data_IF_757111775446
#
_entry.id   IF_757111775446
#
_cell.length_a   1.000
_cell.length_b   1.000
_cell.length_c   1.000
_cell.angle_alpha   90.00
_cell.angle_beta   90.00
_cell.angle_gamma   90.00
#
_symmetry.space_group_name_H-M   'P 1'
#
loop_
_entity.id
_entity.type
_entity.pdbx_description
1 polymer ?
#
# COMPACT_ATOMS: atom_id res chain seq x y z
N UNK A 1 18.96 15.20 -37.82
CA UNK A 1 18.81 15.59 -36.50
C UNK A 1 19.25 15.13 -35.48
N UNK A 2 19.99 14.07 -35.39
CA UNK A 2 20.12 13.15 -34.04
C UNK A 2 20.66 13.93 -32.79
N UNK A 3 19.36 13.90 -31.84
CA UNK A 3 19.87 14.46 -30.61
C UNK A 3 20.66 13.47 -29.90
N UNK A 4 21.74 13.95 -28.95
CA UNK A 4 22.47 13.63 -28.43
C UNK A 4 22.01 12.83 -26.96
N UNK A 5 22.80 12.13 -26.00
CA UNK A 5 22.64 11.62 -24.96
C UNK A 5 21.74 12.18 -23.84
N UNK A 6 21.85 13.47 -23.42
CA UNK A 6 21.25 14.49 -23.18
C UNK A 6 19.90 14.80 -23.15
N UNK A 7 19.30 14.32 -24.52
CA UNK A 7 18.61 15.01 -25.11
C UNK A 7 17.43 13.84 -24.81
N UNK A 8 17.73 12.30 -24.91
CA UNK A 8 17.21 11.15 -24.76
C UNK A 8 17.46 11.41 -23.34
N UNK A 9 17.18 11.98 -22.46
CA UNK A 9 16.77 11.94 -20.85
C UNK A 9 15.84 12.86 -20.39
N UNK A 10 15.98 14.23 -21.30
CA UNK A 10 15.03 15.28 -20.91
C UNK A 10 12.91 14.69 -21.39
N UNK A 11 13.47 13.99 -22.62
CA UNK A 11 12.41 13.37 -23.00
C UNK A 11 11.60 12.07 -22.84
N UNK A 12 12.21 11.47 -21.44
CA UNK A 12 12.11 10.18 -20.97
C UNK A 12 10.86 9.74 -20.76
N UNK A 13 9.72 10.81 -19.82
CA UNK A 13 8.55 11.17 -19.39
C UNK A 13 7.59 10.76 -20.86
N UNK A 14 8.11 10.73 -22.26
CA UNK A 14 7.28 10.86 -22.96
C UNK A 14 6.99 9.09 -23.48
N UNK A 15 7.96 8.19 -23.00
CA UNK A 15 7.71 6.62 -22.82
C UNK A 15 6.43 6.73 -21.50
N UNK A 16 5.63 6.00 -22.16
CA UNK A 16 3.90 5.66 -20.83
C UNK A 16 4.66 4.93 -20.02
N UNK A 17 4.93 5.56 -18.62
CA UNK A 17 5.61 4.51 -17.45
C UNK A 17 4.51 3.66 -17.05
N UNK A 18 3.13 4.24 -17.16
CA UNK A 18 1.89 3.78 -16.82
C UNK A 18 1.37 3.56 -18.13
N UNK A 19 0.82 1.99 -17.92
CA UNK A 19 0.10 1.45 -18.97
C UNK A 19 -1.50 1.56 -18.67
N UNK A 20 -2.54 2.14 -19.12
CA UNK A 20 -3.83 1.65 -18.74
C UNK A 20 -3.92 0.14 -18.79
N UNK A 21 -4.84 -0.28 -17.92
CA UNK A 21 -5.38 -1.86 -17.59
C UNK A 21 -6.51 -1.22 -16.87
N UNK A 22 -7.79 -2.13 -17.33
CA UNK A 22 -9.11 -2.13 -16.63
C UNK A 22 -8.70 -3.67 -15.78
N UNK A 23 -8.99 -2.91 -14.58
CA UNK A 23 -8.61 -3.96 -13.52
C UNK A 23 -10.73 -4.42 -13.42
N UNK A 24 -10.73 -5.75 -13.47
CA UNK A 24 -11.79 -6.93 -13.76
C UNK A 24 -12.01 -6.98 -12.19
N UNK A 25 -13.42 -7.29 -11.42
CA UNK A 25 -13.54 -8.18 -10.47
C UNK A 25 -15.17 -8.60 -10.50
N UNK A 26 -15.77 -9.49 -10.25
CA UNK A 26 -16.98 -10.32 -10.35
C UNK A 26 -17.76 -9.50 -9.64
N UNK A 27 -18.25 -8.43 -9.49
CA UNK A 27 -19.50 -7.79 -9.11
C UNK A 27 -20.45 -8.01 -9.71
N UNK A 28 -21.13 -8.85 -10.69
CA UNK A 28 -21.70 -9.40 -10.59
C UNK A 28 -22.62 -10.49 -10.04
N UNK A 29 -21.94 -10.73 -9.59
CA UNK A 29 -22.15 -12.10 -8.12
C UNK A 29 -23.21 -11.11 -6.76
N UNK A 30 -22.74 -9.66 -6.68
CA UNK A 30 -23.41 -8.86 -5.90
C UNK A 30 -25.10 -8.51 -5.76
N UNK A 31 -25.29 -8.67 -4.58
CA UNK A 31 -27.07 -8.08 -4.43
C UNK A 31 -26.93 -6.79 -4.79
N UNK A 32 -28.19 -6.54 -5.11
CA UNK A 32 -28.74 -4.87 -5.59
C UNK A 32 -28.38 -3.61 -4.28
N UNK A 33 -28.54 -4.27 -2.56
CA UNK A 33 -27.56 -3.44 -1.47
C UNK A 33 -25.98 -3.23 -1.22
N UNK A 34 -25.67 -4.87 -2.13
CA UNK A 34 -23.92 -4.32 -1.65
C UNK A 34 -23.53 -4.04 -3.12
N UNK A 35 -24.13 -3.66 -4.19
CA UNK A 35 -23.87 -3.04 -5.30
C UNK A 35 -23.90 -1.01 -4.67
N UNK A 36 -25.35 -0.84 -3.49
CA UNK A 36 -25.33 0.45 -3.28
C UNK A 36 -24.49 0.38 -2.04
N UNK A 37 -23.76 -0.65 -1.26
CA UNK A 37 -22.70 -0.68 -0.53
C UNK A 37 -21.59 -0.03 -0.94
N UNK A 38 -21.28 -0.68 -2.13
CA UNK A 38 -19.71 -0.52 -2.97
C UNK A 38 -19.76 0.70 -3.45
N UNK A 39 -20.82 1.71 -3.82
CA UNK A 39 -21.06 2.91 -4.37
C UNK A 39 -21.13 3.93 -3.00
N UNK A 40 -21.54 3.92 -1.91
CA UNK A 40 -20.93 4.35 -1.11
C UNK A 40 -19.49 4.13 -0.50
N UNK A 41 -18.78 2.92 -0.47
CA UNK A 41 -17.61 2.71 -0.19
C UNK A 41 -16.32 3.77 -0.99
N UNK A 42 -16.76 3.32 -2.30
CA UNK A 42 -16.16 4.48 -3.21
C UNK A 42 -16.06 6.05 -2.94
N UNK A 43 -17.11 6.06 -2.54
CA UNK A 43 -17.86 7.23 -1.96
C UNK A 43 -16.38 8.32 -0.91
N UNK A 44 -16.88 7.30 0.36
CA UNK A 44 -15.34 7.46 1.18
C UNK A 44 -14.03 7.17 0.68
N UNK A 45 -13.71 6.18 -0.11
CA UNK A 45 -12.80 6.36 -0.73
C UNK A 45 -12.24 7.45 -1.34
N UNK A 46 -12.80 7.99 -2.35
CA UNK A 46 -13.06 9.62 -2.88
C UNK A 46 -12.73 10.74 -1.65
N UNK A 47 -13.55 10.66 -1.08
CA UNK A 47 -13.03 12.04 0.21
C UNK A 47 -11.40 11.80 0.54
N UNK A 48 -11.12 10.19 0.77
CA UNK A 48 -9.68 10.11 1.22
C UNK A 48 -8.64 10.41 0.08
N UNK A 49 -8.97 10.43 -1.07
CA UNK A 49 -8.13 10.83 -2.30
C UNK A 49 -7.82 12.50 -2.62
N UNK A 50 -8.65 13.01 -2.05
CA UNK A 50 -8.92 14.54 -2.08
C UNK A 50 -7.62 14.87 -0.33
N UNK A 51 -7.77 13.90 0.56
CA UNK A 51 -7.00 14.45 2.13
C UNK A 51 -5.31 14.46 1.18
N UNK A 52 -5.06 12.93 0.27
CA UNK A 52 -3.70 12.49 0.26
C UNK A 52 -3.17 13.86 -1.00
N UNK A 53 -3.96 14.05 -1.63
CA UNK A 53 -3.64 15.10 -3.19
C UNK A 53 -3.44 16.40 -1.62
N UNK A 54 -3.45 16.87 -0.68
CA UNK A 54 -3.26 18.03 0.21
C UNK A 54 -2.23 17.30 1.03
N UNK A 55 -1.69 16.21 1.48
CA UNK A 55 -0.52 15.42 2.20
C UNK A 55 0.52 15.81 1.03
N UNK A 56 0.64 15.58 -0.17
CA UNK A 56 1.80 15.34 -0.63
C UNK A 56 1.58 16.57 -1.91
N UNK A 57 0.95 17.68 -2.17
CA UNK A 57 0.91 18.59 -2.61
C UNK A 57 0.53 20.12 -2.40
N UNK A 58 -0.92 19.58 -2.47
CA UNK A 58 -2.37 20.82 -2.14
C UNK A 58 -3.00 20.83 -2.76
N UNK A 59 -3.72 22.18 -3.43
CA UNK A 59 -4.52 22.39 -4.17
C UNK A 59 -4.42 21.98 -6.00
N UNK A 60 -5.16 20.49 -5.93
CA UNK A 60 -4.52 19.79 -7.47
C UNK A 60 -4.84 20.65 -8.99
N UNK A 61 -6.09 21.17 -8.33
CA UNK A 61 -6.92 22.17 -9.26
C UNK A 61 -6.11 23.00 -10.53
N UNK A 62 -5.52 23.70 -9.89
CA UNK A 62 -4.33 25.05 -10.95
C UNK A 62 -3.62 23.97 -11.79
N UNK A 63 -3.04 23.47 -11.17
CA UNK A 63 -2.13 22.38 -11.10
C UNK A 63 -2.07 21.35 -12.51
N UNK A 64 -3.49 20.64 -12.42
CA UNK A 64 -3.95 19.90 -13.47
C UNK A 64 -4.55 20.86 -14.35
N UNK A 65 -5.26 22.32 -14.19
CA UNK A 65 -5.95 22.82 -15.51
C UNK A 65 -5.01 23.54 -16.14
N UNK A 66 -3.88 24.19 -16.02
CA UNK A 66 -2.36 24.15 -16.79
C UNK A 66 -2.00 23.35 -16.93
N UNK A 67 -2.27 22.44 -16.86
CA UNK A 67 -1.70 21.04 -18.14
C UNK A 67 -2.39 20.52 -19.55
N UNK A 68 -1.95 21.41 -20.33
CA UNK A 68 -2.87 21.08 -21.59
C UNK A 68 -2.68 19.72 -22.35
N UNK A 69 -1.25 19.35 -22.04
CA UNK A 69 -0.55 17.78 -22.35
C UNK A 69 -1.60 16.60 -21.51
N UNK A 70 -2.34 15.74 -21.93
CA UNK A 70 -3.08 14.79 -21.46
C UNK A 70 -1.70 13.58 -20.86
N UNK A 71 -1.08 13.41 -21.33
CA UNK A 71 -0.08 12.62 -20.63
C UNK A 71 0.64 13.14 -19.66
N UNK A 72 0.76 14.13 -19.70
CA UNK A 72 1.41 15.27 -18.78
C UNK A 72 0.64 15.28 -18.02
N UNK A 73 -0.67 15.78 -17.54
CA UNK A 73 -1.71 15.52 -16.91
C UNK A 73 -2.28 14.41 -16.37
N UNK A 74 -1.71 13.06 -16.88
CA UNK A 74 -2.17 11.63 -16.34
C UNK A 74 -1.14 11.42 -15.55
N UNK A 75 0.27 11.61 -16.09
CA UNK A 75 1.50 11.19 -15.38
C UNK A 75 1.35 12.12 -14.11
N UNK A 76 0.81 13.47 -14.03
CA UNK A 76 1.04 14.42 -12.56
C UNK A 76 0.02 13.78 -11.99
N UNK A 77 -1.38 13.50 -12.67
CA UNK A 77 -2.45 12.92 -11.45
C UNK A 77 -2.22 11.45 -10.93
N UNK A 78 -1.36 10.53 -11.85
CA UNK A 78 -0.79 9.11 -11.18
C UNK A 78 -0.24 9.32 -10.03
N UNK A 79 0.80 10.06 -9.71
CA UNK A 79 2.02 10.64 -9.04
C UNK A 79 1.35 11.73 -7.91
N UNK A 80 -0.04 11.64 -7.91
CA UNK A 80 -0.09 12.88 -6.79
C UNK A 80 0.55 14.32 -6.62
N UNK A 81 1.02 14.71 -7.63
CA UNK A 81 1.52 16.02 -7.46
C UNK A 81 3.05 15.75 -8.73
N UNK A 82 3.89 17.01 -8.77
CA UNK A 82 4.79 17.17 -10.27
C UNK A 82 6.02 16.42 -10.09
N UNK A 83 6.00 15.08 -9.52
CA UNK A 83 7.34 14.56 -9.16
C UNK A 83 7.11 13.24 -9.57
N UNK A 84 8.34 12.13 -10.44
CA UNK A 84 8.22 11.33 -10.81
C UNK A 84 8.47 10.25 -9.62
N UNK A 85 7.41 9.47 -8.80
CA UNK A 85 7.49 8.04 -7.49
C UNK A 85 8.48 7.29 -8.39
N UNK A 86 8.59 7.00 -9.91
CA UNK A 86 9.12 5.96 -10.24
C UNK A 86 10.51 6.39 -10.36
N UNK A 87 10.76 7.37 -10.23
CA UNK A 87 12.08 8.44 -10.20
C UNK A 87 12.78 8.74 -8.82
N UNK A 88 12.22 8.66 -7.91
CA UNK A 88 12.70 9.06 -6.41
C UNK A 88 12.28 10.38 -6.68
N UNK A 89 10.98 11.04 -6.89
CA UNK A 89 10.45 12.14 -6.96
C UNK A 89 10.93 13.43 -7.32
N UNK A 90 11.93 12.98 -8.49
CA UNK A 90 12.26 13.95 -9.74
C UNK A 90 10.93 14.73 -10.48
N UNK A 91 11.28 16.31 -10.42
CA UNK A 91 10.39 16.81 -11.24
C UNK A 91 10.26 16.43 -12.34
N UNK A 92 8.70 16.46 -12.93
CA UNK A 92 8.31 16.16 -14.45
C UNK A 92 8.12 17.22 -14.84
N UNK A 93 7.74 18.73 -14.22
CA UNK A 93 8.26 20.07 -15.12
C UNK A 93 8.70 20.89 -14.57
N UNK A 94 9.53 22.02 -15.22
CA UNK A 94 10.46 22.40 -15.63
C UNK A 94 10.33 23.53 -14.28
N UNK A 95 9.29 24.20 -13.70
CA UNK A 95 8.99 25.14 -12.82
C UNK A 95 8.71 24.36 -11.51
N UNK A 96 9.06 22.91 -11.41
CA UNK A 96 8.75 22.08 -10.08
C UNK A 96 9.84 21.97 -9.18
N UNK A 97 10.53 22.78 -8.35
CA UNK A 97 11.58 22.00 -7.06
C UNK A 97 11.23 21.05 -6.52
N UNK A 98 12.68 20.73 -5.78
CA UNK A 98 12.30 18.98 -5.05
C UNK A 98 11.45 19.04 -4.33
N UNK A 99 10.54 17.40 -4.41
CA UNK A 99 9.69 16.85 -3.97
C UNK A 99 9.62 17.59 -2.04
N UNK A 100 9.04 18.21 -1.38
CA UNK A 100 9.57 18.52 0.04
C UNK A 100 9.37 16.73 0.93
N UNK A 101 10.26 16.78 1.51
CA UNK A 101 10.59 15.26 2.37
C UNK A 101 9.64 14.63 3.07
N UNK A 102 9.26 15.79 4.19
CA UNK A 102 8.33 15.81 4.83
C UNK A 102 6.70 15.96 4.58
N UNK A 103 6.40 16.12 2.95
CA UNK A 103 5.44 15.72 2.15
C UNK A 103 4.74 17.44 3.08
N UNK A 104 3.36 17.41 3.07
CA UNK A 104 2.70 18.63 3.72
C UNK A 104 2.31 18.41 5.25
N UNK A 105 3.22 17.38 5.58
CA UNK A 105 2.92 16.79 7.04
C UNK A 105 3.28 17.93 8.40
N UNK A 106 4.16 18.29 7.65
CA UNK A 106 5.33 20.02 8.51
C UNK A 106 5.61 20.85 8.03
N UNK A 107 5.82 22.18 8.41
CA UNK A 107 6.35 23.79 8.21
C UNK A 107 7.18 23.64 6.86
N UNK A 108 7.25 23.89 5.54
CA UNK A 108 8.44 23.91 4.92
C UNK A 108 9.13 24.72 5.31
N UNK A 109 9.79 25.48 6.14
CA UNK A 109 10.54 26.28 6.65
C UNK A 109 11.23 26.02 8.05
N UNK A 110 10.75 24.69 9.01
CA UNK A 110 10.84 23.99 9.88
C UNK A 110 12.17 23.24 9.49
N UNK A 111 13.41 23.61 10.84
CA UNK A 111 14.34 22.58 11.08
C UNK A 111 14.27 21.42 11.39
N UNK A 112 14.96 19.99 11.15
CA UNK A 112 15.49 19.03 11.76
C UNK A 112 15.82 19.19 13.16
N UNK A 113 16.06 20.07 13.88
CA UNK A 113 16.85 20.58 14.45
C UNK A 113 15.68 21.54 15.51
N UNK A 114 15.07 22.29 15.39
CA UNK A 114 13.48 22.96 15.51
C UNK A 114 13.00 22.07 15.81
N UNK A 115 12.20 20.48 14.97
CA UNK A 115 11.34 19.80 16.21
C UNK A 115 12.02 18.72 16.63
N UNK A 116 13.45 18.50 16.70
CA UNK A 116 13.95 17.52 17.80
C UNK A 116 13.82 18.35 19.67
N UNK A 117 14.09 19.81 19.11
CA UNK A 117 14.24 20.51 20.63
C UNK A 117 12.30 20.61 21.34
N UNK A 118 11.87 20.53 20.06
CA UNK A 118 10.19 20.58 20.57
C UNK A 118 9.85 19.04 21.32
N UNK A 119 9.03 19.30 22.76
CA UNK A 119 8.74 18.27 23.64
C UNK A 119 7.12 18.24 23.82
N UNK A 120 6.37 18.75 22.83
CA UNK A 120 5.11 18.87 22.92
C UNK A 120 4.17 17.57 22.63
N UNK A 121 3.34 17.07 23.57
CA UNK A 121 2.47 16.02 23.42
C UNK A 121 1.83 16.16 21.60
N UNK A 122 1.88 14.97 21.47
CA UNK A 122 1.33 14.83 20.28
C UNK A 122 1.96 15.10 18.92
N UNK A 123 3.15 15.97 18.84
CA UNK A 123 4.00 16.22 17.62
C UNK A 123 4.54 15.34 16.90
N UNK A 124 4.86 14.24 17.55
CA UNK A 124 5.34 12.71 17.18
C UNK A 124 4.28 11.50 16.79
N UNK A 125 3.39 12.09 17.04
CA UNK A 125 2.22 11.21 16.94
C UNK A 125 1.67 11.25 15.21
N UNK A 126 1.71 9.24 14.92
CA UNK A 126 1.57 9.27 13.25
C UNK A 126 0.13 10.19 12.98
N UNK A 127 -1.05 10.63 13.90
CA UNK A 127 -2.49 10.97 12.71
C UNK A 127 -2.00 12.17 13.80
N UNK A 128 -1.25 13.27 12.96
CA UNK A 128 -1.08 14.78 13.45
C UNK A 128 -0.39 15.24 12.41
N UNK A 129 -0.65 16.61 12.18
CA UNK A 129 0.21 17.28 10.87
C UNK A 129 0.93 18.65 12.04
N UNK A 130 2.11 18.84 11.87
CA UNK A 130 2.61 19.92 12.47
C UNK A 130 2.57 21.58 11.70
N UNK A 131 2.08 22.02 12.41
CA UNK A 131 1.65 23.61 11.76
C UNK A 131 2.46 24.75 12.76
N UNK A 132 2.81 25.86 12.65
CA UNK A 132 3.46 27.41 12.72
C UNK A 132 2.05 27.77 13.93
N UNK A 133 2.13 27.89 15.04
CA UNK A 133 1.27 28.85 16.00
C UNK A 133 1.73 30.16 15.56
N UNK A 134 1.06 30.97 16.12
CA UNK A 134 0.73 32.47 15.83
C UNK A 134 2.25 32.86 16.61
N UNK A 135 2.77 32.59 17.29
CA UNK A 135 4.02 32.79 18.03
C UNK A 135 4.95 32.46 17.60
N UNK A 136 4.99 31.48 16.47
CA UNK A 136 6.35 31.24 15.43
C UNK A 136 6.30 29.81 15.66
N UNK A 137 5.99 29.25 17.23
CA UNK A 137 6.53 28.07 17.33
C UNK A 137 5.59 26.45 17.26
N UNK A 138 5.99 25.49 17.40
CA UNK A 138 5.55 23.75 16.74
C UNK A 138 4.15 23.98 17.01
N UNK A 139 2.93 23.34 16.78
CA UNK A 139 1.93 22.84 17.01
C UNK A 139 1.41 21.72 16.39
N UNK A 140 0.90 20.72 17.31
CA UNK A 140 0.47 19.91 16.85
C UNK A 140 -1.43 19.37 16.43
N UNK A 141 -1.50 19.39 15.06
CA UNK A 141 -2.95 19.65 14.81
C UNK A 141 -3.22 17.95 14.60
N UNK A 142 -4.16 17.73 15.10
CA UNK A 142 -4.91 16.00 14.63
C UNK A 142 -5.46 16.49 12.94
N UNK A 143 -5.32 15.07 12.64
CA UNK A 143 -5.83 14.64 11.27
C UNK A 143 -7.47 15.19 11.58
N UNK A 144 -8.03 14.02 12.47
CA UNK A 144 -10.03 14.39 12.71
C UNK A 144 -9.93 16.39 12.45
N UNK A 145 -9.14 17.07 12.98
CA UNK A 145 -9.18 18.98 12.59
C UNK A 145 -8.68 18.98 11.48
N UNK A 146 -7.64 18.67 11.06
CA UNK A 146 -6.56 19.07 10.08
C UNK A 146 -7.41 18.99 8.55
N UNK A 147 -8.07 17.92 8.68
CA UNK A 147 -8.85 17.19 7.31
C UNK A 147 -10.46 17.16 7.45
N UNK A 148 -11.18 18.16 8.61
CA UNK A 148 -12.06 17.54 9.19
C UNK A 148 -13.32 17.21 8.00
N UNK A 149 -13.44 18.63 6.97
CA UNK A 149 -14.34 18.69 6.03
C UNK A 149 -14.26 16.78 4.99
N UNK A 150 -13.34 17.16 4.52
CA UNK A 150 -13.23 15.36 3.85
C UNK A 150 -13.45 14.17 4.71
N UNK A 151 -12.97 13.75 5.63
CA UNK A 151 -13.26 13.07 6.79
C UNK A 151 -14.21 12.76 7.35
N UNK A 152 -15.56 14.13 7.75
CA UNK A 152 -16.92 14.02 7.78
C UNK A 152 -17.22 13.67 6.70
N UNK A 153 -17.34 14.01 5.21
CA UNK A 153 -17.88 13.42 4.17
C UNK A 153 -17.40 11.66 4.12
N UNK A 154 -16.30 11.23 3.96
CA UNK A 154 -15.87 9.79 4.13
C UNK A 154 -16.73 9.13 5.68
N UNK A 155 -16.76 9.59 6.47
CA UNK A 155 -17.55 9.30 7.68
C UNK A 155 -18.95 9.04 7.27
N UNK A 156 -19.87 10.04 6.98
CA UNK A 156 -21.21 9.93 6.48
C UNK A 156 -21.60 8.95 5.11
N UNK A 157 -20.48 8.55 4.31
CA UNK A 157 -20.96 7.56 3.25
C UNK A 157 -20.41 5.89 3.97
N UNK A 158 -19.40 6.25 4.88
CA UNK A 158 -19.15 5.00 5.88
C UNK A 158 -20.32 4.27 6.77
N UNK A 159 -21.43 5.52 6.87
CA UNK A 159 -22.41 5.13 8.05
C UNK A 159 -23.47 4.96 6.67
N UNK A 160 -23.45 5.48 5.89
CA UNK A 160 -24.79 4.58 4.90
C UNK A 160 -24.23 3.43 4.50
N UNK A 161 -23.27 3.02 3.99
CA UNK A 161 -22.95 1.66 3.78
C UNK A 161 -23.30 1.15 5.14
N UNK A 162 -22.96 1.01 5.83
CA UNK A 162 -23.05 0.35 7.09
C UNK A 162 -24.54 0.15 7.81
N UNK A 163 -25.61 1.36 7.30
CA UNK A 163 -27.22 1.23 7.17
C UNK A 163 -27.41 -0.14 6.33
N UNK A 164 -26.51 0.00 4.83
CA UNK A 164 -27.65 -0.90 3.88
C UNK A 164 -26.73 -2.82 3.64
N UNK A 165 -25.47 -2.55 4.98
CA UNK A 165 -24.97 -3.60 5.12
C UNK A 165 -25.49 -4.77 6.04
N UNK A 166 -25.50 -6.43 5.00
CA UNK A 166 -26.59 -7.20 6.00
C UNK A 166 -25.65 -7.89 6.99
N UNK A 167 -23.86 -8.14 6.33
CA UNK A 167 -23.17 -8.46 7.58
C UNK A 167 -22.38 -8.12 8.75
N UNK A 168 -22.95 -8.71 10.23
CA UNK A 168 -22.99 -7.66 11.49
C UNK A 168 -21.81 -7.32 11.34
N UNK A 169 -20.26 -7.89 11.43
CA UNK A 169 -19.20 -7.65 11.62
C UNK A 169 -18.64 -6.41 10.35
N UNK A 170 -18.74 -6.26 9.49
CA UNK A 170 -18.75 -5.66 8.67
C UNK A 170 -19.55 -4.44 8.65
N UNK A 171 -20.47 -4.19 9.06
CA UNK A 171 -21.12 -3.35 10.35
C UNK A 171 -20.71 -2.91 10.97
N UNK A 172 -20.35 -3.72 11.95
CA UNK A 172 -19.73 -2.79 12.82
C UNK A 172 -18.03 -2.23 13.11
N UNK A 173 -17.57 -2.86 11.93
CA UNK A 173 -16.25 -2.18 10.97
C UNK A 173 -16.82 -1.00 10.65
N UNK A 174 -17.87 -0.52 9.51
CA UNK A 174 -18.01 0.14 9.14
C UNK A 174 -18.43 1.69 10.34
N UNK A 175 -18.84 1.35 11.01
CA UNK A 175 -19.23 2.23 11.92
C UNK A 175 -18.57 3.03 12.80
N UNK A 176 -17.28 1.74 13.38
CA UNK A 176 -16.80 2.12 14.21
C UNK A 176 -15.22 2.67 13.67
N UNK A 177 -14.57 2.33 12.35
CA UNK A 177 -14.05 2.87 11.21
C UNK A 177 -14.74 4.50 11.18
N UNK A 178 -16.22 5.06 10.19
CA UNK A 178 -16.37 6.30 10.31
C UNK A 178 -16.44 7.41 11.68
N UNK A 179 -16.47 6.64 12.97
CA UNK A 179 -15.92 7.35 14.01
C UNK A 179 -14.24 7.50 14.11
N UNK A 180 -13.76 6.49 14.02
CA UNK A 180 -12.13 6.41 14.12
C UNK A 180 -11.86 7.79 13.29
N UNK A 181 -12.29 8.13 12.07
CA UNK A 181 -11.82 9.05 11.23
C UNK A 181 -12.11 10.38 11.43
N UNK A 182 -12.78 10.87 12.59
CA UNK A 182 -13.59 11.92 12.92
C UNK A 182 -12.83 12.48 14.67
N UNK A 183 -12.58 11.26 15.41
CA UNK A 183 -12.32 11.52 16.29
C UNK A 183 -10.38 10.95 16.66
N UNK A 184 -9.58 10.31 15.32
CA UNK A 184 -8.41 9.55 15.64
C UNK A 184 -8.34 8.45 16.22
N UNK A 185 -9.61 8.07 16.65
CA UNK A 185 -8.59 6.62 17.84
C UNK A 185 -9.27 5.61 16.90
N UNK A 186 -8.48 5.33 16.16
CA UNK A 186 -7.99 3.84 14.92
C UNK A 186 -8.15 2.53 15.86
N UNK A 187 -7.89 2.22 17.19
CA UNK A 187 -7.79 1.11 17.70
C UNK A 187 -8.95 -0.27 17.95
N UNK A 188 -10.32 0.61 17.91
CA UNK A 188 -11.45 0.12 18.08
C UNK A 188 -11.81 -0.64 16.61
N UNK A 189 -11.50 -0.05 15.48
CA UNK A 189 -11.55 -0.04 14.57
C UNK A 189 -10.78 -1.18 13.91
N UNK A 190 -10.09 -0.85 13.83
CA UNK A 190 -8.22 -1.80 13.63
C UNK A 190 -8.45 -3.29 14.21
N UNK A 191 -8.91 -3.55 14.94
CA UNK A 191 -9.49 -4.97 15.88
C UNK A 191 -10.59 -5.33 15.10
N UNK A 192 -11.83 -4.53 15.35
CA UNK A 192 -12.68 -4.96 14.28
C UNK A 192 -12.36 -5.92 12.67
N UNK A 193 -11.53 -4.56 12.14
CA UNK A 193 -11.05 -4.98 11.07
C UNK A 193 -10.52 -6.24 10.92
N UNK A 194 -9.58 -7.16 12.16
CA UNK A 194 -8.65 -7.87 11.98
C UNK A 194 -9.48 -9.08 12.05
N UNK A 195 -10.76 -8.91 12.80
CA UNK A 195 -11.83 -9.90 12.58
C UNK A 195 -13.08 -10.56 11.23
N UNK A 196 -12.85 -9.64 10.62
CA UNK A 196 -13.87 -9.70 9.30
C UNK A 196 -13.14 -11.52 8.46
N UNK A 197 -13.95 -11.93 8.26
CA UNK A 197 -13.67 -13.76 7.45
C UNK A 197 -14.61 -13.35 6.14
N UNK A 198 -15.77 -13.60 6.37
CA UNK A 198 -17.00 -14.11 5.64
C UNK A 198 -17.58 -12.58 4.38
N UNK A 199 -17.23 -11.38 4.86
CA UNK A 199 -18.14 -10.16 3.88
C UNK A 199 -17.47 -10.70 2.54
N UNK A 200 -17.87 -10.63 1.29
CA UNK A 200 -17.56 -10.19 -0.22
C UNK A 200 -16.59 -9.34 -0.24
N UNK A 201 -17.28 -8.20 0.27
CA UNK A 201 -16.69 -7.04 0.11
C UNK A 201 -16.16 -6.26 1.12
N UNK A 202 -14.68 -5.81 1.00
CA UNK A 202 -14.42 -5.35 2.35
C UNK A 202 -13.43 -3.90 1.53
N UNK A 203 -13.25 -3.08 2.98
CA UNK A 203 -12.55 -1.67 2.55
C UNK A 203 -11.47 -1.61 3.84
N UNK A 204 -10.46 -1.33 3.57
CA UNK A 204 -9.33 -0.48 4.14
C UNK A 204 -9.00 0.58 3.86
N UNK A 205 -9.86 1.35 4.91
CA UNK A 205 -9.60 2.93 5.00
C UNK A 205 -8.85 4.25 5.97
N UNK A 206 -8.26 4.96 5.73
CA UNK A 206 -7.59 5.86 6.40
C UNK A 206 -5.85 6.25 6.56
N UNK A 207 -5.67 6.47 7.83
CA UNK A 207 -4.13 7.18 7.65
C UNK A 207 -3.15 5.76 7.85
N UNK A 208 -2.90 4.90 6.38
CA UNK A 208 -2.21 3.66 5.95
C UNK A 208 -1.01 3.54 5.80
N UNK A 209 -0.14 4.82 5.41
CA UNK A 209 1.14 4.89 4.71
C UNK A 209 2.40 5.82 5.44
N UNK A 210 3.43 5.50 6.16
CA UNK A 210 3.91 6.20 6.64
C UNK A 210 5.40 6.51 5.39
N UNK A 211 5.42 6.49 4.32
CA UNK A 211 6.21 6.34 3.02
C UNK A 211 6.47 7.80 2.59
N UNK A 212 5.13 8.43 2.76
CA UNK A 212 5.07 9.52 1.97
C UNK A 212 5.74 10.94 3.06
N UNK A 213 5.96 10.41 4.24
CA UNK A 213 6.96 11.26 5.22
C UNK A 213 8.79 10.17 5.49
N UNK A 214 9.14 10.80 4.03
CA UNK A 214 10.57 10.53 4.11
C UNK A 214 11.72 11.68 4.71
N UNK A 215 10.93 12.29 5.94
CA UNK A 215 11.80 13.15 6.62
C UNK A 215 11.69 12.60 8.05
N UNK A 216 11.20 12.53 8.74
CA UNK A 216 11.06 11.06 9.81
C UNK A 216 10.08 10.19 9.61
N UNK A 217 9.60 9.83 9.27
CA UNK A 217 8.56 8.73 8.55
C UNK A 217 7.66 8.46 9.80
N UNK A 218 7.67 9.67 10.69
CA UNK A 218 6.35 9.63 11.72
C UNK A 218 4.90 9.44 11.39
N UNK A 219 4.86 10.33 10.60
CA UNK A 219 3.07 10.74 9.88
C UNK A 219 3.02 9.58 8.92
N UNK A 220 1.58 9.53 9.12
CA UNK A 220 0.72 8.40 7.84
C UNK A 220 -0.04 9.09 7.24
N UNK A 221 0.18 9.00 5.95
CA UNK A 221 -0.52 9.27 4.98
C UNK A 221 -1.90 8.46 4.19
N UNK A 222 -3.07 9.51 4.06
CA UNK A 222 -4.68 8.59 3.75
C UNK A 222 -4.20 7.77 2.70
N UNK A 223 -4.88 6.69 3.02
CA UNK A 223 -5.22 5.65 1.76
C UNK A 223 -6.72 4.96 1.69
N UNK A 224 -6.88 4.36 0.82
CA UNK A 224 -8.16 3.65 0.92
C UNK A 224 -7.86 2.55 -0.34
N UNK A 225 -8.62 1.38 -0.22
CA UNK A 225 -8.82 0.08 -0.65
C UNK A 225 -10.17 -0.45 -1.22
N UNK A 226 -11.29 -0.50 -1.74
CA UNK A 226 -12.14 -1.05 -1.71
C UNK A 226 -11.74 -2.07 -2.63
N UNK A 227 -12.12 -3.69 -1.53
CA UNK A 227 -11.91 -4.63 -2.40
C UNK A 227 -13.46 -5.49 -2.75
N UNK A 228 -13.16 -6.56 -3.25
CA UNK A 228 -13.60 -7.56 -3.64
C UNK A 228 -12.52 -9.02 -3.10
N UNK A 229 -13.69 -9.70 -2.20
CA UNK A 229 -12.82 -10.94 -1.35
C UNK A 229 -12.97 -11.74 -2.39
N UNK A 230 -11.97 -12.93 -2.34
CA UNK A 230 -12.12 -14.12 -3.65
C UNK A 230 -11.92 -14.92 -2.29
N UNK A 231 -13.47 -15.77 -2.01
CA UNK A 231 -13.34 -16.31 -0.50
C UNK A 231 -12.70 -17.56 -0.80
N UNK A 232 -12.97 -18.68 -1.87
CA UNK A 232 -11.98 -20.16 -1.88
C UNK A 232 -11.11 -19.92 -2.16
N UNK A 233 -10.82 -18.74 -2.53
CA UNK A 233 -8.94 -18.22 -2.46
C UNK A 233 -8.34 -18.15 -1.38
N UNK A 234 -9.20 -17.39 -0.32
CA UNK A 234 -8.92 -16.93 0.54
C UNK A 234 -8.74 -18.43 1.82
N UNK A 235 -9.91 -19.10 1.48
CA UNK A 235 -9.82 -20.06 2.40
C UNK A 235 -8.78 -21.44 2.34
N UNK A 236 -8.05 -21.22 1.07
CA UNK A 236 -7.16 -22.25 0.32
C UNK A 236 -6.07 -21.54 1.11
N UNK A 237 -5.83 -20.17 1.26
CA UNK A 237 -4.71 -19.98 1.57
C UNK A 237 -4.43 -19.75 3.54
N UNK A 238 -5.64 -19.44 4.40
CA UNK A 238 -6.07 -19.94 5.33
C UNK A 238 -5.34 -21.57 5.98
N UNK A 239 -5.92 -22.10 5.19
CA UNK A 239 -5.04 -23.67 5.44
C UNK A 239 -4.02 -23.81 5.59
N UNK A 240 -2.99 -23.13 4.53
CA UNK A 240 -1.70 -22.98 4.55
C UNK A 240 -1.24 -22.32 5.52
N UNK A 241 -1.70 -20.75 5.92
CA UNK A 241 -1.17 -20.34 6.74
C UNK A 241 -0.91 -20.98 8.49
N UNK A 242 -2.21 -21.77 8.73
CA UNK A 242 -2.37 -22.77 9.92
C UNK A 242 -1.01 -23.77 10.04
N UNK A 243 -0.22 -23.98 9.14
CA UNK A 243 1.04 -24.87 8.82
C UNK A 243 2.07 -23.95 9.04
N UNK A 244 2.07 -22.81 9.13
CA UNK A 244 3.50 -21.70 8.74
C UNK A 244 4.47 -22.20 10.13
N UNK A 245 4.05 -22.66 11.28
CA UNK A 245 4.74 -22.89 12.60
C UNK A 245 5.44 -24.37 11.86
N UNK A 246 4.78 -25.18 11.16
CA UNK A 246 5.52 -26.48 10.95
C UNK A 246 6.41 -26.55 9.81
N UNK A 247 6.31 -25.10 8.73
CA UNK A 247 6.92 -25.33 7.86
C UNK A 247 8.50 -23.86 8.56
N UNK A 248 7.85 -23.65 9.43
CA UNK A 248 9.32 -22.26 10.21
C UNK A 248 10.52 -23.48 10.45
N UNK A 249 9.87 -24.27 11.15
CA UNK A 249 10.53 -25.24 12.32
C UNK A 249 10.86 -26.83 10.87
N UNK A 250 10.76 -26.40 9.86
CA UNK A 250 11.81 -27.67 8.92
C UNK A 250 12.43 -26.55 8.09
N UNK A 251 12.57 -25.51 8.40
CA UNK A 251 13.74 -24.77 8.07
C UNK A 251 15.25 -25.32 8.30
N UNK A 252 16.07 -24.91 7.41
CA UNK A 252 17.26 -24.97 7.93
C UNK A 252 18.25 -24.44 8.85
N UNK A 253 17.54 -23.45 8.84
CA UNK A 253 17.84 -21.76 10.12
C UNK A 253 17.16 -22.03 11.08
N UNK A 254 15.79 -22.57 11.85
CA UNK A 254 15.11 -23.16 12.70
C UNK A 254 15.78 -22.74 14.20
N UNK A 255 16.52 -23.64 14.28
CA UNK A 255 17.26 -23.49 15.74
C UNK A 255 18.27 -22.03 16.03
N UNK A 256 18.64 -21.03 14.77
CA UNK A 256 18.99 -19.81 14.81
C UNK A 256 17.92 -18.75 15.28
N UNK A 257 16.66 -18.60 15.26
CA UNK A 257 15.79 -18.08 15.67
C UNK A 257 14.41 -18.76 16.55
N UNK A 258 15.16 -17.85 18.06
CA UNK A 258 14.16 -18.52 19.21
C UNK A 258 12.92 -18.13 19.33
N UNK A 259 12.09 -16.82 18.63
CA UNK A 259 10.82 -16.87 18.74
C UNK A 259 9.73 -17.02 17.49
N UNK A 260 10.25 -17.64 17.21
CA UNK A 260 8.86 -18.81 16.01
C UNK A 260 8.60 -17.51 15.00
N UNK A 261 7.61 -18.08 14.78
CA UNK A 261 7.03 -17.21 13.59
C UNK A 261 5.92 -15.94 13.99
N UNK A 262 5.11 -15.41 13.81
CA UNK A 262 4.43 -14.68 14.97
C UNK A 262 3.11 -15.33 13.84
N UNK A 263 2.28 -15.01 15.36
CA UNK A 263 0.72 -15.59 14.45
C UNK A 263 0.16 -14.88 12.96
N UNK A 264 -0.29 -15.43 11.99
CA UNK A 264 -1.17 -14.95 10.88
C UNK A 264 -2.24 -14.56 11.32
N UNK A 265 -3.15 -14.02 11.40
CA UNK A 265 -4.86 -14.19 11.76
C UNK A 265 -5.59 -14.51 10.26
N UNK A 266 -4.88 -14.60 9.36
CA UNK A 266 -6.13 -14.91 8.26
C UNK A 266 -4.79 -14.54 6.65
N UNK A 267 -5.47 -14.76 5.63
CA UNK A 267 -4.50 -14.51 4.53
C UNK A 267 -5.77 -13.66 3.33
N UNK A 268 -5.63 -12.90 3.03
CA UNK A 268 -6.76 -12.24 2.05
C UNK A 268 -6.34 -12.06 1.20
N UNK A 269 -7.09 -13.11 -0.57
CA UNK A 269 -7.19 -12.89 -1.47
C UNK A 269 -8.33 -11.67 -2.04
N UNK A 270 -8.11 -10.72 -3.13
CA UNK A 270 -9.05 -9.84 -3.07
C UNK A 270 -8.87 -9.46 -4.63
N UNK A 271 -9.67 -8.73 -5.13
CA UNK A 271 -9.27 -8.29 -6.41
C UNK A 271 -9.76 -6.29 -6.06
N UNK A 272 -8.87 -5.84 -6.43
CA UNK A 272 -9.06 -4.30 -6.21
C UNK A 272 -10.53 -4.04 -7.14
N UNK A 273 -11.12 -3.17 -6.71
CA UNK A 273 -12.04 -2.51 -7.54
C UNK A 273 -11.67 -0.81 -7.11
N UNK A 274 -11.38 -0.41 -6.09
CA UNK A 274 -11.14 1.33 -6.10
C UNK A 274 -10.18 1.65 -5.70
N UNK A 275 -8.98 2.53 -5.57
CA UNK A 275 -7.86 2.54 -5.11
C UNK A 275 -7.71 4.23 -4.53
N UNK A 276 -7.61 4.99 -3.48
CA UNK A 276 -7.14 6.00 -3.32
C UNK A 276 -6.44 6.61 -2.21
N UNK A 277 -5.58 7.80 -2.29
CA UNK A 277 -4.61 8.45 -1.84
C UNK A 277 -3.73 8.03 -2.15
N UNK A 278 -2.63 7.40 -0.88
CA UNK A 278 -1.31 6.48 -1.03
C UNK A 278 -1.39 5.62 -1.66
N UNK A 279 -2.22 4.64 -1.76
CA UNK A 279 -2.92 3.18 -2.00
C UNK A 279 -3.04 3.60 -4.28
N UNK A 280 -3.08 4.34 -4.46
CA UNK A 280 -3.28 4.78 -5.85
C UNK A 280 -2.09 5.70 -6.19
N UNK A 281 -1.63 6.16 -5.62
CA UNK A 281 0.01 6.91 -6.06
C UNK A 281 1.07 6.10 -6.62
N UNK A 282 1.27 6.46 -7.65
CA UNK A 282 2.81 5.61 -8.33
C UNK A 282 2.35 4.47 -8.68
N UNK A 283 3.39 3.33 -8.74
CA UNK A 283 2.75 2.04 -8.85
C UNK A 283 2.56 1.75 -7.81
N UNK A 284 1.52 0.68 -8.58
CA UNK A 284 0.54 -0.08 -7.66
C UNK A 284 0.96 -1.31 -6.98
N UNK A 285 0.63 -1.50 -5.58
CA UNK A 285 1.45 -2.82 -4.88
C UNK A 285 0.43 -3.79 -5.25
N UNK A 286 0.82 -5.13 -5.32
CA UNK A 286 0.45 -6.02 -5.61
C UNK A 286 0.33 -7.17 -4.43
N UNK A 287 0.42 -6.37 -3.26
CA UNK A 287 0.18 -7.12 -2.18
C UNK A 287 0.39 -5.97 -1.15
N UNK A 288 -0.30 -6.44 0.05
CA UNK A 288 0.28 -4.99 1.32
C UNK A 288 0.25 -5.85 3.03
N UNK A 289 0.78 -5.57 3.50
CA UNK A 289 0.26 -5.66 4.95
C UNK A 289 -0.04 -4.49 5.24
N UNK A 290 -1.09 -4.73 6.16
CA UNK A 290 -1.69 -3.96 7.27
C UNK A 290 -1.25 -4.15 8.28
N UNK A 291 0.01 -3.08 8.54
CA UNK A 291 0.87 -3.48 9.57
C UNK A 291 1.02 -1.93 10.23
N UNK A 292 0.32 -0.98 9.85
CA UNK A 292 0.73 0.07 10.19
C UNK A 292 -0.30 1.41 10.43
N UNK A 293 -1.00 1.23 11.69
CA UNK A 293 -1.50 2.13 12.02
C UNK A 293 -1.84 1.87 13.90
N UNK A 294 -1.04 2.01 14.98
CA UNK A 294 -1.26 2.15 16.34
C UNK A 294 -1.48 0.36 17.02
N UNK A 295 -0.48 0.66 18.12
CA UNK A 295 -0.67 0.00 19.47
C UNK A 295 -1.57 -1.42 19.52
N UNK A 296 -1.97 -1.98 18.61
CA UNK A 296 -3.30 -2.68 19.00
C UNK A 296 -2.31 -4.67 18.65
N UNK A 297 -1.90 -4.20 17.42
CA UNK A 297 -1.12 -5.58 16.64
C UNK A 297 -0.54 -6.46 17.20
N UNK A 298 0.08 -6.08 18.26
CA UNK A 298 1.10 -7.18 18.70
C UNK A 298 0.92 -8.55 19.32
N UNK A 299 -0.77 -8.55 19.46
CA UNK A 299 -1.64 -9.46 20.22
C UNK A 299 -2.71 -10.34 18.58
N UNK A 300 -2.82 -9.42 17.67
CA UNK A 300 -3.52 -10.15 17.31
C UNK A 300 -3.14 -10.51 15.58
N UNK A 301 -2.02 -10.01 15.35
CA UNK A 301 -1.30 -10.40 13.97
C UNK A 301 -1.53 -9.35 13.22
N UNK A 302 -0.53 -9.69 11.76
CA UNK A 302 -1.34 -8.93 10.77
C UNK A 302 -1.76 -9.55 9.59
N UNK A 303 -2.38 -8.74 8.85
CA UNK A 303 -3.42 -9.51 7.79
C UNK A 303 -2.71 -9.54 6.55
N UNK A 304 -2.36 -10.24 5.83
CA UNK A 304 -1.56 -9.71 4.72
C UNK A 304 -2.54 -9.94 3.44
N UNK A 305 -2.31 -9.11 2.43
CA UNK A 305 -3.57 -8.92 1.74
C UNK A 305 -2.56 -9.20 0.33
N UNK A 306 -3.36 -10.32 -0.80
CA UNK A 306 -3.33 -10.14 -2.03
C UNK A 306 -4.02 -9.83 -2.91
N UNK A 307 -3.89 -9.05 -3.84
CA UNK A 307 -4.57 -8.05 -4.40
C UNK A 307 -4.31 -8.40 -6.54
N UNK A 308 -4.96 -9.72 -6.20
CA UNK A 308 -4.94 -10.71 -7.45
C UNK A 308 -5.11 -10.29 -9.06
N UNK A 309 -6.18 -9.51 -9.37
CA UNK A 309 -6.68 -8.55 -10.35
C UNK A 309 -5.22 -7.88 -10.64
N UNK A 310 -4.67 -7.08 -9.66
CA UNK A 310 -3.27 -6.33 -9.57
C UNK A 310 -2.48 -7.26 -10.65
N UNK A 311 -2.10 -8.05 -9.66
CA UNK A 311 -1.09 -9.25 -9.77
C UNK A 311 -1.42 -10.16 -11.25
N UNK A 312 -2.76 -10.11 -11.70
CA UNK A 312 -2.59 -10.63 -13.09
C UNK A 312 -2.36 -9.27 -14.21
N UNK A 313 -2.34 -8.43 -13.51
CA UNK A 313 -2.15 -6.91 -14.58
C UNK A 313 -0.60 -7.06 -15.01
N UNK A 314 -0.21 -7.43 -13.70
CA UNK A 314 1.20 -6.93 -13.59
C UNK A 314 1.97 -7.72 -14.63
N UNK A 315 1.43 -9.15 -13.95
CA UNK A 315 1.94 -10.76 -14.97
C UNK A 315 1.81 -10.55 -16.56
N UNK A 316 0.92 -10.52 -16.43
CA UNK A 316 0.18 -9.63 -18.31
C UNK A 316 0.63 -8.73 -19.07
N UNK A 317 1.06 -7.56 -18.76
CA UNK A 317 1.55 -6.63 -19.17
C UNK A 317 2.85 -6.09 -18.88
N UNK A 318 3.71 -6.77 -18.41
CA UNK A 318 5.19 -6.59 -17.98
C UNK A 318 5.85 -7.80 -17.91
N UNK A 319 5.26 -8.63 -16.69
CA UNK A 319 6.64 -10.14 -16.53
C UNK A 319 6.47 -11.35 -17.44
N UNK A 320 5.24 -11.42 -17.94
CA UNK A 320 5.25 -12.51 -19.28
C UNK A 320 6.13 -11.80 -20.74
N UNK A 321 6.14 -10.25 -20.84
CA UNK A 321 6.67 -9.38 -22.15
C UNK A 321 8.68 -9.58 -21.91
N UNK A 322 8.67 -9.48 -20.34
CA UNK A 322 10.49 -9.23 -19.89
C UNK A 322 10.67 -10.76 -19.93
N UNK A 323 9.73 -11.66 -19.71
CA UNK A 323 10.18 -13.16 -19.62
C UNK A 323 10.82 -13.82 -20.81
N UNK A 324 9.60 -13.41 -22.04
CA UNK A 324 9.82 -13.94 -23.34
C UNK A 324 11.32 -12.85 -24.13
N UNK A 325 11.52 -11.73 -23.22
CA UNK A 325 12.41 -11.35 -23.93
C UNK A 325 14.08 -11.87 -23.31
N UNK A 326 14.32 -11.92 -21.92
CA UNK A 326 15.01 -12.52 -20.88
C UNK A 326 15.25 -14.28 -20.57
N UNK A 327 14.43 -15.06 -20.71
CA UNK A 327 14.60 -16.49 -20.81
C UNK A 327 14.93 -16.82 -22.07
N UNK A 328 15.40 -18.14 -22.03
CA UNK A 328 15.94 -18.96 -23.00
C UNK A 328 14.24 -19.71 -23.49
N UNK A 329 14.50 -19.91 -25.00
CA UNK A 329 12.98 -20.05 -25.81
C UNK A 329 12.49 -21.53 -24.82
N UNK A 330 13.20 -22.59 -25.07
CA UNK A 330 13.18 -23.66 -24.46
C UNK A 330 12.09 -23.48 -22.32
N UNK A 331 12.99 -22.72 -22.42
CA UNK A 331 12.48 -22.61 -20.80
C UNK A 331 10.64 -21.60 -20.46
N UNK A 332 10.68 -20.73 -21.64
CA UNK A 332 9.58 -19.86 -21.36
C UNK A 332 8.58 -20.39 -21.40
N UNK A 333 8.33 -21.68 -21.50
CA UNK A 333 6.88 -22.02 -20.75
C UNK A 333 6.71 -22.44 -19.36
N UNK A 334 7.71 -22.39 -18.23
CA UNK A 334 7.82 -22.21 -17.14
C UNK A 334 6.80 -21.09 -16.57
N UNK A 335 6.85 -20.28 -17.44
CA UNK A 335 6.67 -18.25 -17.08
C UNK A 335 4.91 -19.11 -17.73
N UNK A 336 4.47 -19.68 -16.86
CA UNK A 336 3.23 -20.40 -17.25
C UNK A 336 1.65 -19.44 -16.53
N UNK A 337 2.16 -18.60 -15.65
CA UNK A 337 0.90 -18.22 -14.57
C UNK A 337 1.41 -17.21 -13.54
N UNK A 338 0.53 -16.07 -12.81
CA UNK A 338 1.14 -15.31 -12.15
C UNK A 338 1.58 -16.37 -10.66
N UNK A 339 2.63 -15.90 -10.35
CA UNK A 339 3.42 -16.61 -8.98
C UNK A 339 2.57 -16.24 -7.38
N UNK A 340 1.57 -17.32 -7.67
CA UNK A 340 0.97 -16.52 -6.61
C UNK A 340 1.77 -17.18 -5.05
N UNK A 341 2.37 -18.20 -5.27
CA UNK A 341 2.87 -19.22 -4.37
C UNK A 341 3.67 -18.41 -3.89
N UNK A 342 4.77 -18.04 -4.78
CA UNK A 342 6.32 -17.42 -4.74
C UNK A 342 5.81 -16.10 -3.72
N UNK A 343 5.16 -15.48 -4.38
CA UNK A 343 4.22 -14.23 -3.73
C UNK A 343 3.79 -14.18 -2.47
N UNK A 344 2.95 -15.37 -2.16
CA UNK A 344 2.51 -15.65 -0.68
C UNK A 344 3.54 -16.30 0.62
N UNK A 345 4.66 -16.96 -0.25
CA UNK A 345 5.76 -17.24 0.53
C UNK A 345 6.40 -15.69 0.90
N UNK A 346 6.95 -14.75 -0.04
CA UNK A 346 7.67 -14.00 0.18
C UNK A 346 6.76 -12.65 0.99
N UNK A 347 5.76 -13.10 1.12
CA UNK A 347 4.76 -11.65 1.93
C UNK A 347 4.96 -12.51 3.14
N UNK A 348 4.91 -13.58 3.21
CA UNK A 348 4.48 -14.19 4.79
C UNK A 348 6.00 -14.02 5.31
N UNK A 349 6.97 -14.89 5.04
CA UNK A 349 8.24 -14.68 5.01
C UNK A 349 9.01 -13.66 5.15
N UNK A 350 8.68 -12.70 4.77
CA UNK A 350 9.29 -11.10 4.82
C UNK A 350 8.92 -10.45 5.98
N UNK A 351 7.25 -10.67 6.30
CA UNK A 351 6.35 -10.04 7.62
C UNK A 351 7.13 -10.73 9.04
N UNK A 352 7.75 -11.73 9.32
CA UNK A 352 7.75 -11.93 10.64
C UNK A 352 8.32 -12.76 10.67
N UNK A 353 9.23 -14.27 9.76
CA UNK A 353 10.54 -14.99 10.12
C UNK A 353 11.83 -14.73 9.74
N UNK A 354 12.24 -14.97 11.21
CA UNK A 354 13.38 -14.20 11.96
C UNK A 354 13.56 -12.91 12.91
N UNK A 355 14.87 -12.78 13.71
CA UNK A 355 15.10 -12.15 14.49
C UNK A 355 14.34 -10.74 14.74
N UNK A 356 13.36 -10.34 15.29
CA UNK A 356 13.13 -9.12 15.27
C UNK A 356 13.54 -8.04 16.02
N UNK A 357 14.46 -8.61 17.06
CA UNK A 357 15.31 -7.58 18.21
C UNK A 357 16.06 -8.13 18.32
N UNK A 358 17.70 -7.74 18.87
CA UNK A 358 18.32 -8.68 19.49
C UNK A 358 18.53 -8.27 21.17
N UNK A 359 18.95 -9.30 21.81
CA UNK A 359 18.12 -9.22 23.32
C UNK A 359 19.08 -7.97 24.13
N UNK A 360 20.14 -6.97 23.31
CA UNK A 360 20.30 -6.05 24.19
C UNK A 360 19.80 -4.76 23.77
N UNK A 361 19.32 -4.45 22.92
CA UNK A 361 18.93 -3.14 22.69
C UNK A 361 17.16 -3.61 21.43
N UNK A 362 16.20 -2.85 22.52
CA UNK A 362 14.79 -2.97 22.14
C UNK A 362 14.68 -2.29 20.64
N UNK A 363 14.74 -2.56 19.56
CA UNK A 363 15.10 -1.76 18.57
C UNK A 363 14.79 -2.75 17.09
N UNK A 364 14.18 -2.16 16.31
CA UNK A 364 13.64 -3.25 15.76
C UNK A 364 14.63 -3.51 14.25
N UNK A 365 14.82 -4.62 13.83
CA UNK A 365 16.22 -4.87 12.75
C UNK A 365 16.38 -3.90 11.65
N UNK A 366 14.56 -3.12 11.17
CA UNK A 366 14.78 -2.12 10.39
C UNK A 366 15.17 -0.83 10.40
N UNK A 367 15.48 -0.26 11.98
CA UNK A 367 15.77 0.91 12.69
C UNK A 367 17.66 0.59 12.45
N UNK A 368 17.81 -0.70 12.97
CA UNK A 368 19.42 -0.81 13.03
C UNK A 368 20.06 -1.04 11.62
N UNK A 369 19.14 -1.93 11.05
CA UNK A 369 20.01 -1.77 9.16
C UNK A 369 20.03 -0.04 8.36
N UNK A 370 18.98 0.48 9.09
CA UNK A 370 19.20 2.11 8.46
C UNK A 370 20.48 2.75 9.13
N UNK A 371 21.02 2.28 10.52
CA UNK A 371 21.84 2.93 11.05
C UNK A 371 23.11 2.37 10.85
N UNK A 372 23.38 1.12 10.68
CA UNK A 372 24.79 0.09 10.60
C UNK A 372 25.43 0.35 9.45
N UNK A 373 24.46 0.34 8.17
CA UNK A 373 24.93 -0.10 6.98
C UNK A 373 25.85 1.28 6.12
N UNK A 374 26.89 0.85 6.17
CA UNK A 374 27.83 2.00 5.38
C UNK A 374 27.06 2.72 4.13
N UNK A 375 27.15 3.81 3.90
CA UNK A 375 26.17 5.02 2.81
C UNK A 375 26.89 3.89 1.54
N UNK A 376 27.92 3.33 1.05
CA UNK A 376 28.68 2.64 -0.02
C UNK A 376 27.04 1.49 -0.40
N UNK A 377 26.78 0.46 0.53
CA UNK A 377 26.16 -0.60 0.51
C UNK A 377 24.58 0.21 -0.18
N UNK A 378 24.49 0.88 0.46
CA UNK A 378 22.65 1.67 0.13
C UNK A 378 22.77 1.82 -1.32
N UNK A 379 23.62 1.70 -2.59
CA UNK A 379 23.62 2.13 -3.80
C UNK A 379 24.18 0.54 -5.02
N UNK A 380 24.08 -0.52 -4.72
CA UNK A 380 24.89 -1.35 -5.33
C UNK A 380 23.64 -2.38 -5.42
N UNK A 381 23.22 -2.99 -6.92
CA UNK A 381 22.64 -4.26 -6.86
C UNK A 381 23.06 -5.40 -5.98
N UNK A 382 22.41 -5.83 -5.61
CA UNK A 382 23.08 -7.85 -4.47
C UNK A 382 23.23 -8.51 -5.71
N UNK A 383 24.37 -8.89 -6.08
CA UNK A 383 24.49 -10.10 -6.82
C UNK A 383 23.97 -11.59 -6.04
N UNK A 384 23.28 -11.94 -6.80
CA UNK A 384 23.02 -13.42 -6.16
C UNK A 384 23.62 -14.56 -6.43
N UNK A 385 23.45 -15.23 -5.17
CA UNK A 385 24.79 -16.60 -5.05
C UNK A 385 23.69 -17.98 -5.87
N UNK A 386 23.71 -18.28 -6.73
CA UNK A 386 23.43 -19.45 -6.68
C UNK A 386 22.94 -20.54 -6.03
N UNK A 387 21.93 -20.97 -5.40
CA UNK A 387 22.03 -22.34 -4.58
C UNK A 387 20.83 -23.33 -5.15
N UNK A 388 20.92 -23.51 -5.75
CA UNK A 388 19.51 -25.24 -5.59
C UNK A 388 18.02 -24.75 -4.96
N UNK A 389 16.97 -24.67 -6.11
CA UNK A 389 16.11 -25.39 -6.39
C UNK A 389 15.73 -26.22 -6.82
N UNK A 390 15.66 -27.88 -6.43
CA UNK A 390 14.69 -28.67 -6.78
C UNK A 390 13.88 -29.05 -5.78
N UNK A 391 13.02 -29.79 -6.51
CA UNK A 391 11.76 -30.18 -5.59
C UNK A 391 10.52 -28.91 -5.41
N UNK A 392 10.12 -28.56 -6.14
CA UNK A 392 8.63 -28.67 -6.23
C UNK A 392 7.89 -27.89 -7.29
N UNK A 393 8.16 -29.07 -8.35
CA UNK A 393 7.28 -28.51 -9.91
C UNK A 393 6.27 -29.96 -10.29
N UNK A 394 4.93 -29.68 -9.73
CA UNK A 394 4.23 -30.19 -10.52
C UNK A 394 2.85 -29.96 -9.67
N UNK A 395 2.10 -29.20 -10.36
CA UNK A 395 1.03 -29.29 -9.48
C UNK A 395 -0.25 -28.04 -10.36
N UNK A 396 -0.17 -27.93 -12.15
CA UNK A 396 -0.71 -27.97 -13.07
C UNK A 396 -2.37 -27.50 -12.30
N UNK A 397 -2.75 -25.87 -12.06
CA UNK A 397 -4.42 -26.16 -12.31
C UNK A 397 -4.57 -25.33 -13.54
N UNK A 398 -5.77 -26.24 -13.88
CA UNK A 398 -5.67 -26.32 -15.25
C UNK A 398 -6.92 -24.77 -15.45
N UNK A 399 -6.46 -23.78 -16.68
CA UNK A 399 -7.34 -22.89 -16.92
C UNK A 399 -9.41 -23.23 -16.21
N UNK A 400 -9.39 -22.39 -16.00
CA UNK A 400 -11.17 -22.19 -15.52
C UNK A 400 -11.68 -21.88 -16.79
N UNK A 401 -13.08 -22.79 -17.27
CA UNK A 401 -13.35 -22.44 -18.34
C UNK A 401 -14.70 -20.95 -18.30
N UNK A 402 -13.78 -19.76 -19.15
CA UNK A 402 -15.01 -18.50 -19.16
C UNK A 402 -14.28 -17.52 -19.70
N UNK A 403 -12.98 -16.76 -19.66
CA UNK A 403 -12.26 -16.10 -20.24
C UNK A 403 -11.86 -16.29 -21.89
N UNK A 404 -12.73 -15.56 -22.70
CA UNK A 404 -12.67 -15.69 -24.45
C UNK A 404 -11.52 -14.17 -24.18
N UNK A 405 -10.49 -14.27 -24.07
CA UNK A 405 -9.93 -12.44 -24.69
C UNK A 405 -9.78 -12.23 -26.31
N UNK A 406 -10.82 -11.26 -26.26
CA UNK A 406 -10.98 -10.95 -27.52
C UNK A 406 -10.29 -9.62 -27.46
N UNK A 407 -9.16 -9.63 -28.72
CA UNK A 407 -7.73 -8.61 -28.65
C UNK A 407 -8.55 -7.14 -28.86
#
# INVERSE_FOLDING_TARGET
METGPGDRLSRDWQRPKFVSVRLEGSVSLLTARQRQMLDELINAASAIDDIFWEQTYGDRTPLLEGLEDPVRRRLVKANYGPWDRFRGNTPILANTGPKPRGGRFYPSDMSPEEFASVDMAGIRQPHTVVRRAANGGLVAVPFSEAYRPALERAARHMASAAFVCDDPFFKRYLTLRARALITDDYGPSDRAWAELRSNIVDLVIGPLDRQEDDLFGLKSAFAAWVLLRDQPGSDRMDRVSRRLPEIAQSLPFATAYEQGPSPVSGFGIYDALYLAGAANAGPKPGTRYIDEAGAVHGETGAVPIYLRNIMYARFSVYTLPIGREMIARDQRSQIASVPTWTTFFSVISGSRWGRQSRRTARLPCRWHLRNTLPRSIRRRPVRWVRTSLAGFTSGAIRPFPGLKVTW
#
